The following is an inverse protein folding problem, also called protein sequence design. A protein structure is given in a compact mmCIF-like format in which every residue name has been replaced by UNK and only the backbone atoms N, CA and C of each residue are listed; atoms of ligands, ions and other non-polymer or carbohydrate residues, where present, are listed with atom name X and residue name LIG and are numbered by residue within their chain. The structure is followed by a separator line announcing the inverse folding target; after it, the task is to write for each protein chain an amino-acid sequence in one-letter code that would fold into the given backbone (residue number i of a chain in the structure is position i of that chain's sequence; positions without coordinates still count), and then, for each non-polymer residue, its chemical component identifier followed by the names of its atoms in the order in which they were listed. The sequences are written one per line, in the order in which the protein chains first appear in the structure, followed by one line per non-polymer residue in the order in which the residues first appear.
data_IF_396874389682
#
_entry.id   IF_396874389682
#
_cell.length_a   1.000
_cell.length_b   1.000
_cell.length_c   1.000
_cell.angle_alpha   90.00
_cell.angle_beta   90.00
_cell.angle_gamma   90.00
#
_symmetry.space_group_name_H-M   'P 1'
#
loop_
_entity.id
_entity.type
_entity.pdbx_description
1 polymer ?
#
# COMPACT_ATOMS: atom_id res chain seq x y z
N UNK A 1 8.90 -5.43 12.49
CA UNK A 1 8.62 -4.76 11.34
C UNK A 1 8.25 -5.52 10.08
N UNK A 2 7.35 -5.01 8.91
CA UNK A 2 6.98 -6.08 7.86
C UNK A 2 8.68 -7.00 7.55
N UNK A 3 9.38 -5.88 7.62
CA UNK A 3 11.02 -6.29 6.71
C UNK A 3 11.75 -6.94 7.78
N UNK A 4 11.47 -7.09 9.21
CA UNK A 4 12.00 -8.23 10.30
C UNK A 4 11.61 -9.42 10.09
N UNK A 5 10.44 -9.72 9.53
CA UNK A 5 9.44 -11.12 9.51
C UNK A 5 9.60 -11.70 8.30
N UNK A 6 10.47 -11.19 6.81
CA UNK A 6 10.45 -11.44 6.04
C UNK A 6 11.65 -11.38 5.23
N UNK A 7 12.61 -11.73 5.48
CA UNK A 7 14.24 -11.14 4.78
C UNK A 7 14.21 -11.40 3.08
N UNK A 8 13.22 -11.64 2.75
CA UNK A 8 13.37 -11.83 1.19
C UNK A 8 12.81 -10.45 0.90
N UNK A 9 11.86 -9.46 1.88
CA UNK A 9 11.35 -8.34 1.26
C UNK A 9 12.36 -7.24 1.73
N UNK A 10 13.73 -7.61 2.36
CA UNK A 10 14.75 -6.84 2.36
C UNK A 10 15.12 -5.74 1.66
N UNK A 11 15.87 -7.30 0.80
CA UNK A 11 16.26 -7.57 -0.66
C UNK A 11 15.31 -7.00 -1.80
N UNK A 12 14.12 -7.13 -2.12
CA UNK A 12 13.94 -6.10 -3.02
C UNK A 12 13.37 -5.15 -2.59
N UNK A 13 13.34 -4.35 -1.29
CA UNK A 13 12.67 -3.42 -1.52
C UNK A 13 14.06 -2.31 -0.51
N UNK A 14 15.15 -2.25 -0.88
CA UNK A 14 16.26 -1.77 -0.43
C UNK A 14 15.96 -0.66 0.53
N UNK A 15 15.05 0.26 0.01
CA UNK A 15 15.31 1.42 0.96
C UNK A 15 13.81 1.25 2.14
N UNK A 16 13.24 0.26 2.48
CA UNK A 16 12.55 -0.06 3.44
C UNK A 16 11.19 0.35 3.25
N UNK A 17 10.72 0.61 2.11
CA UNK A 17 9.46 1.68 2.36
C UNK A 17 8.45 0.26 1.70
N UNK A 18 7.63 0.17 1.96
CA UNK A 18 6.67 -1.02 1.44
C UNK A 18 5.54 -0.41 1.04
N UNK A 19 4.99 0.96 1.19
CA UNK A 19 3.69 1.40 1.17
C UNK A 19 4.21 2.61 0.59
N UNK A 20 3.63 3.20 -0.81
CA UNK A 20 3.26 3.79 -1.53
C UNK A 20 3.34 5.87 -0.74
N UNK A 21 3.82 6.70 -0.59
CA UNK A 21 4.15 7.75 -0.43
C UNK A 21 2.40 8.39 0.02
N UNK A 22 1.15 8.16 -1.06
CA UNK A 22 0.04 9.05 -0.68
C UNK A 22 -0.69 7.87 -0.80
N UNK A 23 -1.67 8.15 0.01
CA UNK A 23 -2.80 7.43 0.17
C UNK A 23 -4.16 7.89 -0.18
N UNK A 24 -5.11 7.20 -0.22
CA UNK A 24 -5.99 8.01 -0.71
C UNK A 24 -7.64 7.89 1.08
N UNK A 25 -7.98 8.59 1.18
CA UNK A 25 -9.11 8.59 2.14
C UNK A 25 -10.39 9.12 1.49
N UNK A 26 -11.13 8.37 1.68
CA UNK A 26 -12.56 8.66 0.94
C UNK A 26 -13.40 8.35 2.73
N UNK A 27 -14.52 9.01 2.95
CA UNK A 27 -15.46 8.87 3.79
C UNK A 27 -16.94 7.80 3.28
N UNK A 28 -16.76 6.96 4.39
CA UNK A 28 -17.41 5.46 4.04
C UNK A 28 -18.86 5.69 3.01
N UNK A 29 -18.46 5.15 1.58
CA UNK A 29 -19.48 4.84 0.56
C UNK A 29 -19.67 5.77 -0.39
N UNK A 30 -19.16 6.89 -0.21
CA UNK A 30 -19.06 7.85 -1.23
C UNK A 30 -18.41 7.38 -2.75
N UNK A 31 -17.28 7.15 -2.85
CA UNK A 31 -16.61 6.76 -3.81
C UNK A 31 -16.14 5.17 -4.31
N UNK A 32 -16.62 4.31 -3.32
CA UNK A 32 -16.77 2.74 -3.48
C UNK A 32 -15.94 2.16 -4.64
N UNK A 33 -17.05 3.12 -5.93
CA UNK A 33 -16.93 2.36 -7.00
C UNK A 33 -15.96 2.75 -8.28
N UNK A 34 -15.31 4.40 -7.48
CA UNK A 34 -13.89 5.08 -8.56
C UNK A 34 -12.76 4.26 -7.38
N UNK A 35 -12.92 3.91 -6.48
CA UNK A 35 -11.43 3.25 -5.88
C UNK A 35 -11.93 1.70 -6.16
N UNK A 36 -12.41 1.33 -6.66
CA UNK A 36 -12.68 -0.07 -7.02
C UNK A 36 -11.65 -0.21 -8.36
N UNK A 37 -12.05 0.87 -9.32
CA UNK A 37 -11.50 0.87 -10.55
C UNK A 37 -10.41 1.57 -10.33
N UNK A 38 -9.74 2.25 -9.44
CA UNK A 38 -9.01 2.74 -9.55
C UNK A 38 -7.32 1.38 -8.81
N UNK A 39 -7.80 0.89 -7.97
CA UNK A 39 -7.37 -0.26 -7.77
C UNK A 39 -6.96 -1.98 -8.22
N UNK A 40 -7.81 -1.66 -9.46
CA UNK A 40 -7.85 -2.80 -10.09
C UNK A 40 -7.09 -2.79 -11.02
#
# INVERSE_FOLDING_TARGET
MIFDRDANLKYRYGNRKFWCRGYYVDTVGYNQKKIETYIR
#
